data_IF_634126379067
#
_entry.id   IF_634126379067
#
_cell.length_a   1.000
_cell.length_b   1.000
_cell.length_c   1.000
_cell.angle_alpha   90.00
_cell.angle_beta   90.00
_cell.angle_gamma   90.00
#
_symmetry.space_group_name_H-M   'P 1'
#
loop_
_entity.id
_entity.type
_entity.pdbx_description
1 polymer ?
#
# COMPACT_ATOMS: atom_id res chain seq x y z
N UNK A 1 7.14 -11.67 23.98
CA UNK A 1 5.56 -11.28 24.26
C UNK A 1 5.08 -9.79 23.90
N UNK A 2 5.09 -9.00 22.57
CA UNK A 2 5.12 -8.08 22.29
C UNK A 2 3.35 -8.45 21.65
N UNK A 3 2.60 -8.24 22.44
CA UNK A 3 1.27 -7.93 22.37
C UNK A 3 0.95 -6.59 21.78
N UNK A 4 0.26 -6.76 20.59
CA UNK A 4 -0.43 -5.49 19.87
C UNK A 4 -0.91 -4.40 20.41
N UNK A 5 0.26 -4.01 21.21
CA UNK A 5 -0.20 -2.40 21.70
C UNK A 5 0.39 -1.27 20.36
N UNK A 6 -0.89 -1.20 19.81
CA UNK A 6 -0.56 0.30 19.26
C UNK A 6 -1.17 1.10 19.46
N UNK A 7 0.01 2.16 20.19
CA UNK A 7 -0.29 3.73 20.39
C UNK A 7 -1.47 4.29 19.92
N UNK A 8 -2.83 4.41 20.38
CA UNK A 8 -3.69 5.26 19.63
C UNK A 8 -3.21 6.75 18.89
N UNK A 9 -3.48 6.98 17.65
CA UNK A 9 -3.38 8.51 17.74
C UNK A 9 -4.42 8.82 17.94
N UNK A 10 -4.26 10.49 18.53
CA UNK A 10 -5.21 11.23 18.85
C UNK A 10 -6.36 11.86 17.10
N UNK A 11 -6.98 10.80 17.10
CA UNK A 11 -7.26 11.06 15.66
C UNK A 11 -8.52 10.74 15.92
N UNK A 12 -9.73 11.37 15.26
CA UNK A 12 -11.67 11.18 14.90
C UNK A 12 -11.97 11.74 13.77
N UNK A 13 -12.35 11.09 13.10
CA UNK A 13 -13.17 10.93 11.84
C UNK A 13 -14.41 10.38 11.52
N UNK A 14 -15.75 11.50 11.49
CA UNK A 14 -16.58 10.85 10.77
C UNK A 14 -17.13 10.60 9.57
N UNK A 15 -17.39 10.26 8.65
CA UNK A 15 -17.13 10.56 7.09
C UNK A 15 -16.65 9.69 6.48
N UNK A 16 -16.92 9.75 4.83
CA UNK A 16 -16.28 8.47 3.99
C UNK A 16 -14.94 8.79 3.24
N UNK A 17 -14.90 9.76 3.44
CA UNK A 17 -13.19 10.31 2.58
C UNK A 17 -12.25 11.29 3.02
N UNK A 18 -11.68 11.10 4.27
CA UNK A 18 -10.62 11.79 4.49
C UNK A 18 -9.72 11.88 3.96
N UNK A 19 -9.23 13.63 4.20
CA UNK A 19 -7.38 13.50 2.99
C UNK A 19 -6.74 12.99 4.06
N UNK A 20 -5.63 11.92 3.54
CA UNK A 20 -4.68 11.77 4.32
C UNK A 20 -3.44 12.31 4.76
N UNK A 21 -2.84 12.29 5.83
CA UNK A 21 -1.54 12.76 5.95
C UNK A 21 -0.42 12.45 5.15
N UNK A 22 0.88 12.81 5.02
CA UNK A 22 1.91 12.31 4.04
C UNK A 22 2.78 12.15 5.34
N UNK A 23 3.17 10.89 5.65
CA UNK A 23 4.08 10.46 6.39
C UNK A 23 5.39 9.65 5.73
N UNK A 24 6.21 10.59 6.03
CA UNK A 24 7.82 10.02 5.96
C UNK A 24 8.33 8.70 6.55
N UNK A 25 8.57 8.05 5.59
CA UNK A 25 9.60 6.50 6.61
C UNK A 25 10.83 6.72 5.91
N UNK A 26 11.55 6.42 6.83
CA UNK A 26 13.14 5.94 6.37
C UNK A 26 13.31 4.48 6.36
N UNK A 27 13.94 4.12 5.26
CA UNK A 27 13.90 2.09 5.38
C UNK A 27 15.40 2.39 5.61
N UNK A 28 16.15 1.96 6.48
CA UNK A 28 17.41 1.64 6.81
C UNK A 28 18.09 0.30 6.19
N UNK A 29 18.87 0.10 5.97
CA UNK A 29 20.10 -0.60 5.70
C UNK A 29 20.27 -0.95 3.96
N UNK A 30 19.47 -0.31 2.79
CA UNK A 30 19.26 -0.28 1.87
C UNK A 30 20.46 0.25 1.15
N UNK A 31 20.75 -0.70 -0.30
CA UNK A 31 21.77 -0.37 -0.80
C UNK A 31 22.13 1.26 -1.29
N UNK A 32 23.44 1.52 -1.45
CA UNK A 32 23.42 3.39 -1.78
C UNK A 32 22.71 3.68 -2.79
N UNK A 33 22.53 2.95 -3.89
CA UNK A 33 22.24 3.52 -4.97
C UNK A 33 20.36 3.79 -5.14
N UNK A 34 19.74 3.34 -3.76
CA UNK A 34 19.00 3.26 -3.11
C UNK A 34 18.45 4.62 -2.63
N UNK A 35 19.23 5.38 -2.31
CA UNK A 35 18.88 6.77 -1.27
C UNK A 35 18.38 7.33 -2.04
N UNK A 36 19.09 8.01 -3.13
CA UNK A 36 17.78 9.25 -3.94
C UNK A 36 16.48 8.58 -4.24
N UNK A 37 16.24 7.57 -4.34
CA UNK A 37 14.76 7.32 -4.72
C UNK A 37 14.29 7.61 -3.51
N UNK A 38 12.93 8.18 -4.40
CA UNK A 38 11.37 8.56 -3.81
C UNK A 38 10.32 7.43 -3.92
N UNK A 39 9.79 6.43 -3.02
CA UNK A 39 8.86 6.10 -3.20
C UNK A 39 7.81 6.49 -2.43
N UNK A 40 6.22 6.24 -3.16
CA UNK A 40 5.29 6.69 -2.46
C UNK A 40 4.12 5.55 -2.62
N UNK A 41 3.61 5.26 -1.32
CA UNK A 41 2.88 4.09 -1.12
C UNK A 41 1.46 4.55 -1.07
N UNK A 42 0.36 4.29 -1.20
CA UNK A 42 -0.89 4.51 -1.40
C UNK A 42 -1.70 3.28 -1.11
N UNK A 43 -2.85 2.86 0.04
CA UNK A 43 -3.59 1.79 0.03
C UNK A 43 -4.67 2.67 0.37
N UNK A 44 -5.88 1.06 0.13
CA UNK A 44 -7.30 1.26 1.23
C UNK A 44 -7.77 2.64 0.38
N UNK A 45 -7.96 3.07 -0.68
CA UNK A 45 -8.56 4.39 -0.73
C UNK A 45 -10.15 4.55 -0.94
N UNK A 46 -10.80 3.06 -0.81
CA UNK A 46 -12.16 3.10 -0.82
C UNK A 46 -12.66 4.14 -1.60
N UNK A 47 -12.82 4.31 -2.46
CA UNK A 47 -13.10 5.51 -3.49
C UNK A 47 -15.02 4.94 -3.43
N UNK A 48 -15.72 6.04 -3.32
CA UNK A 48 -17.44 5.22 -3.14
C UNK A 48 -17.93 6.20 -3.22
N UNK A 49 -19.76 6.25 -4.17
CA UNK A 49 -20.70 6.88 -4.42
C UNK A 49 -20.54 8.00 -3.98
N UNK A 50 -20.98 9.44 -3.56
CA UNK A 50 -20.97 10.83 -3.08
C UNK A 50 -19.29 11.32 -2.40
N UNK A 51 -18.88 11.13 -2.72
CA UNK A 51 -17.44 11.44 -2.49
C UNK A 51 -16.96 12.01 -4.04
N UNK A 52 -16.77 13.68 -3.59
CA UNK A 52 -16.81 14.78 -4.88
C UNK A 52 -15.81 14.57 -5.89
N UNK A 53 -15.82 15.22 -6.91
CA UNK A 53 -14.57 15.16 -8.06
C UNK A 53 -13.54 15.93 -7.29
N UNK A 54 -13.81 17.11 -6.78
CA UNK A 54 -13.08 18.35 -5.63
C UNK A 54 -12.17 17.78 -4.64
N UNK A 55 -13.12 16.21 -3.84
CA UNK A 55 -12.16 15.67 -2.75
C UNK A 55 -11.11 15.33 -3.52
N UNK A 56 -11.78 14.05 -4.91
CA UNK A 56 -10.82 13.41 -5.36
C UNK A 56 -9.10 13.76 -6.03
N UNK A 57 -9.91 14.95 -6.20
CA UNK A 57 -8.87 16.14 -6.96
C UNK A 57 -7.90 16.63 -5.82
N UNK A 58 -8.04 16.65 -4.81
CA UNK A 58 -7.58 17.19 -4.01
C UNK A 58 -6.49 16.22 -3.06
N UNK A 59 -7.04 14.80 -3.47
CA UNK A 59 -6.63 13.44 -2.93
C UNK A 59 -4.87 13.58 -3.95
N UNK A 60 -5.41 13.48 -5.60
CA UNK A 60 -4.37 13.34 -6.59
C UNK A 60 -3.38 14.53 -6.63
N UNK A 61 -3.62 16.02 -6.16
CA UNK A 61 -3.08 17.16 -5.92
C UNK A 61 -2.11 17.14 -4.76
N UNK A 62 -2.15 15.82 -3.37
CA UNK A 62 -1.65 15.55 -2.48
C UNK A 62 -0.52 14.64 -3.16
N UNK A 63 -0.98 13.66 -3.81
CA UNK A 63 0.28 12.60 -4.31
C UNK A 63 0.84 12.90 -5.31
N UNK A 64 0.22 14.17 -6.08
CA UNK A 64 1.43 14.73 -7.16
C UNK A 64 2.35 15.82 -6.38
N UNK A 65 2.19 16.34 -5.48
CA UNK A 65 3.07 17.25 -4.43
C UNK A 65 3.83 16.67 -3.90
N UNK A 66 3.88 15.49 -3.62
CA UNK A 66 5.11 14.71 -3.37
C UNK A 66 6.43 14.37 -4.09
N UNK A 67 5.97 14.30 -5.37
CA UNK A 67 7.27 14.02 -6.62
C UNK A 67 7.88 13.21 -6.42
N UNK A 68 7.19 12.01 -5.88
CA UNK A 68 7.86 10.59 -5.82
C UNK A 68 8.29 10.07 -7.45
N UNK A 69 9.20 9.48 -7.10
CA UNK A 69 10.07 8.34 -8.61
C UNK A 69 8.99 7.88 -9.06
N UNK A 70 8.29 6.51 -7.88
CA UNK A 70 7.87 5.73 -7.83
C UNK A 70 6.57 5.50 -7.26
N UNK A 71 5.45 5.17 -7.72
CA UNK A 71 4.37 5.04 -7.57
C UNK A 71 3.51 3.70 -6.77
N UNK A 72 3.84 2.95 -5.86
CA UNK A 72 3.33 1.93 -5.32
C UNK A 72 1.60 1.77 -4.46
N UNK A 73 0.70 0.92 -5.38
CA UNK A 73 -0.43 1.06 -4.80
C UNK A 73 -0.61 -0.06 -4.39
N UNK A 74 -1.23 0.15 -3.18
CA UNK A 74 -1.59 -1.57 -2.20
C UNK A 74 -2.91 -2.29 -2.23
N UNK A 75 -3.77 -1.66 -3.20
CA UNK A 75 -4.81 -2.37 -3.41
C UNK A 75 -6.49 -1.77 -2.64
N UNK A 76 -7.63 -2.05 -3.00
CA UNK A 76 -8.86 -1.36 -2.34
C UNK A 76 -9.20 -0.13 -2.71
N UNK A 77 -9.10 0.36 -4.09
CA UNK A 77 -8.92 1.71 -4.81
C UNK A 77 -10.44 1.99 -4.25
N UNK A 78 -11.31 1.01 -4.45
CA UNK A 78 -13.00 1.87 -4.56
C UNK A 78 -14.17 0.83 -3.81
N UNK A 79 -15.37 1.50 -3.22
CA UNK A 79 -16.15 0.15 -3.13
C UNK A 79 -16.96 -0.24 -4.56
N UNK A 80 -16.52 0.19 -5.35
CA UNK A 80 -17.60 -0.56 -6.75
C UNK A 80 -16.73 -0.11 -8.13
N UNK A 81 -16.92 -1.19 -9.50
CA UNK A 81 -16.38 -0.69 -10.53
C UNK A 81 -16.14 0.48 -11.27
N UNK A 82 -17.46 1.32 -10.91
CA UNK A 82 -17.76 2.59 -11.53
C UNK A 82 -16.54 3.20 -10.79
N UNK A 83 -16.61 3.35 -9.42
CA UNK A 83 -15.58 4.58 -8.88
C UNK A 83 -14.45 3.74 -8.59
N UNK A 84 -13.75 2.34 -9.10
CA UNK A 84 -12.43 1.78 -9.61
C UNK A 84 -12.14 2.93 -10.84
N UNK A 85 -13.37 2.95 -12.07
CA UNK A 85 -12.76 3.67 -12.82
C UNK A 85 -12.11 4.65 -12.94
N UNK A 86 -13.50 5.57 -12.19
CA UNK A 86 -13.44 6.91 -11.82
C UNK A 86 -12.13 7.12 -11.33
N UNK A 87 -11.62 6.39 -10.44
CA UNK A 87 -9.92 6.87 -9.58
C UNK A 87 -9.14 6.71 -10.36
N UNK A 88 -9.04 5.55 -11.35
CA UNK A 88 -7.93 5.62 -12.31
C UNK A 88 -7.93 6.77 -13.53
N UNK A 89 -9.31 6.80 -13.61
CA UNK A 89 -9.16 7.70 -14.82
C UNK A 89 -8.52 9.17 -14.18
N UNK A 90 -8.94 9.46 -12.88
CA UNK A 90 -8.50 10.47 -12.58
C UNK A 90 -7.22 10.73 -12.26
N UNK A 91 -6.75 9.42 -11.90
CA UNK A 91 -4.89 9.53 -11.76
C UNK A 91 -4.18 9.62 -12.67
N UNK A 92 -4.62 9.23 -14.45
CA UNK A 92 -4.04 9.85 -15.18
C UNK A 92 -2.87 11.04 -15.55
N UNK A 93 -4.01 11.81 -14.49
CA UNK A 93 -3.16 13.44 -14.27
C UNK A 93 -2.15 13.10 -13.22
N UNK A 94 -1.32 12.28 -12.87
CA UNK A 94 -0.15 11.61 -11.77
C UNK A 94 1.32 11.61 -12.90
N UNK A 95 2.08 11.78 -12.55
CA UNK A 95 3.06 11.00 -13.18
C UNK A 95 4.26 10.61 -11.86
N UNK A 96 5.18 9.58 -12.26
CA UNK A 96 6.31 9.08 -11.69
C UNK A 96 7.31 8.23 -12.51
N UNK A 97 8.47 9.27 -12.88
CA UNK A 97 9.53 8.88 -13.68
C UNK A 97 9.70 7.22 -13.63
N UNK A 98 9.77 6.81 -12.78
CA UNK A 98 10.12 5.01 -12.55
C UNK A 98 8.44 4.41 -12.84
N UNK A 99 7.68 4.93 -13.09
CA UNK A 99 5.92 4.25 -13.18
C UNK A 99 5.44 4.05 -12.09
N UNK A 100 4.06 3.61 -12.11
CA UNK A 100 3.43 3.69 -10.98
C UNK A 100 2.82 2.20 -11.32
N UNK A 101 2.77 1.23 -10.02
CA UNK A 101 2.79 -0.32 -9.87
C UNK A 101 1.51 -0.71 -8.81
N UNK A 102 0.72 -1.49 -9.06
CA UNK A 102 -0.41 -1.65 -8.44
C UNK A 102 -0.66 -3.25 -8.17
N UNK A 103 -1.36 -3.91 -6.95
CA UNK A 103 -1.66 -5.03 -6.86
C UNK A 103 -3.30 -4.78 -6.50
N UNK A 104 -4.11 -5.81 -6.45
CA UNK A 104 -5.14 -5.96 -6.37
C UNK A 104 -5.93 -6.18 -4.91
N UNK A 105 -6.67 -5.29 -3.73
CA UNK A 105 -6.96 -5.17 -2.96
C UNK A 105 -8.59 -5.92 -2.70
N UNK A 106 -9.14 -7.01 -2.04
CA UNK A 106 -10.47 -7.81 -2.19
C UNK A 106 -11.52 -6.86 -2.44
N UNK A 107 -11.54 -5.41 -2.28
CA UNK A 107 -12.63 -4.75 -2.63
C UNK A 107 -12.55 -4.72 -4.20
N UNK A 108 -11.23 -5.07 -5.02
CA UNK A 108 -11.41 -4.42 -6.44
C UNK A 108 -11.86 -5.65 -7.33
N UNK A 109 -11.86 -7.20 -6.97
CA UNK A 109 -11.65 -8.38 -7.57
C UNK A 109 -13.20 -8.41 -8.14
N UNK A 110 -14.24 -8.23 -7.77
CA UNK A 110 -15.27 -7.28 -8.71
C UNK A 110 -15.25 -6.80 -9.89
N UNK A 111 -14.02 -6.07 -9.96
CA UNK A 111 -13.59 -5.13 -11.09
C UNK A 111 -12.71 -5.98 -12.25
N UNK A 112 -12.38 -6.55 -11.64
CA UNK A 112 -11.00 -7.69 -12.06
C UNK A 112 -10.69 -7.45 -13.54
N UNK A 113 -12.10 -7.69 -14.33
CA UNK A 113 -12.39 -8.23 -15.96
C UNK A 113 -12.12 -6.96 -16.56
N UNK A 114 -12.19 -5.53 -15.76
CA UNK A 114 -12.04 -4.38 -16.52
C UNK A 114 -10.92 -3.80 -15.70
N UNK A 115 -10.42 -3.81 -14.67
CA UNK A 115 -9.55 -3.33 -13.59
C UNK A 115 -7.97 -3.36 -14.57
N UNK A 116 -7.64 -4.35 -14.85
CA UNK A 116 -6.06 -4.29 -15.84
C UNK A 116 -6.31 -2.84 -16.95
N UNK A 117 -7.34 -3.43 -17.69
CA UNK A 117 -7.44 -2.49 -19.02
C UNK A 117 -7.50 -1.03 -18.55
N UNK A 118 -8.03 -1.00 -17.06
CA UNK A 118 -7.96 0.62 -16.93
C UNK A 118 -7.05 0.97 -16.40
N UNK A 119 -6.40 -0.07 -15.32
CA UNK A 119 -5.15 0.50 -14.86
C UNK A 119 -3.93 0.91 -16.07
N UNK A 120 -4.19 0.12 -17.04
CA UNK A 120 -3.20 0.10 -18.15
C UNK A 120 -3.30 1.69 -18.86
N UNK A 121 -4.66 1.83 -19.11
CA UNK A 121 -5.12 3.06 -19.99
C UNK A 121 -4.76 4.49 -19.12
N UNK A 122 -4.74 4.15 -18.08
CA UNK A 122 -3.64 5.79 -16.91
C UNK A 122 -2.56 4.98 -16.26
N UNK A 123 -1.52 4.23 -16.75
CA UNK A 123 -0.10 4.56 -17.02
C UNK A 123 -0.30 3.58 -15.90
N UNK A 124 -0.91 2.96 -15.16
CA UNK A 124 -0.61 2.15 -14.09
C UNK A 124 -0.51 0.66 -14.57
N UNK A 125 0.45 -0.38 -14.46
CA UNK A 125 1.03 -1.97 -14.24
C UNK A 125 0.36 -2.50 -12.98
N UNK A 126 -0.77 -3.31 -13.45
CA UNK A 126 -1.10 -4.23 -12.25
C UNK A 126 0.24 -5.66 -12.61
N UNK A 127 0.13 -5.67 -11.60
CA UNK A 127 1.02 -6.63 -10.34
C UNK A 127 0.37 -8.00 -9.54
N UNK A 128 -0.62 -8.90 -10.81
CA UNK A 128 -0.73 -9.73 -10.06
C UNK A 128 -0.55 -11.17 -10.02
N UNK A 129 0.45 -11.92 -8.97
CA UNK A 129 1.46 -12.64 -9.10
C UNK A 129 2.09 -12.56 -9.87
N UNK A 130 2.69 -11.08 -10.17
CA UNK A 130 3.68 -10.94 -11.25
C UNK A 130 4.62 -10.10 -10.78
N UNK A 131 6.28 -9.97 -11.62
CA UNK A 131 7.33 -9.04 -10.86
C UNK A 131 7.95 -8.44 -12.42
N UNK A 132 8.31 -7.21 -12.06
CA UNK A 132 8.86 -6.65 -13.14
C UNK A 132 10.45 -6.15 -13.06
N UNK A 133 11.54 -5.65 -13.02
CA UNK A 133 12.63 -5.32 -13.02
C UNK A 133 12.77 -3.70 -13.32
N UNK A 134 12.70 -2.87 -12.56
CA UNK A 134 13.43 -1.53 -13.55
C UNK A 134 15.11 -1.46 -13.44
N UNK A 135 15.44 -0.10 -14.11
CA UNK A 135 16.40 -0.18 -13.61
C UNK A 135 16.99 1.74 -13.41
N UNK A 136 17.77 1.75 -11.82
CA UNK A 136 17.89 2.76 -11.21
C UNK A 136 19.30 3.05 -10.79
N UNK A 137 19.86 4.27 -11.67
CA UNK A 137 21.18 4.27 -11.36
C UNK A 137 22.20 3.07 -11.80
N UNK A 138 22.06 2.52 -12.74
CA UNK A 138 22.50 1.17 -12.81
C UNK A 138 22.28 0.02 -12.29
N UNK A 139 21.35 0.01 -11.70
CA UNK A 139 21.47 -1.30 -10.55
C UNK A 139 19.77 -1.52 -10.88
N UNK A 140 19.34 -3.17 -10.52
CA UNK A 140 17.94 -3.48 -10.43
C UNK A 140 17.29 -2.92 -9.03
N UNK A 141 15.86 -2.60 -9.73
CA UNK A 141 15.02 -2.59 -8.73
C UNK A 141 13.70 -3.53 -9.06
N UNK A 142 13.78 -4.76 -8.09
CA UNK A 142 12.62 -5.81 -8.55
C UNK A 142 11.55 -5.25 -7.79
N UNK A 143 10.22 -5.20 -8.84
CA UNK A 143 8.77 -5.01 -7.78
C UNK A 143 8.25 -5.57 -8.08
N UNK A 144 7.27 -6.76 -7.21
CA UNK A 144 6.72 -7.61 -7.38
C UNK A 144 4.92 -7.15 -6.45
N UNK A 145 4.09 -7.93 -7.00
CA UNK A 145 2.50 -8.22 -6.69
C UNK A 145 2.31 -9.33 -6.19
N UNK A 146 1.58 -9.80 -5.35
CA UNK A 146 0.83 -10.87 -4.89
C UNK A 146 -1.06 -10.33 -5.37
N UNK A 147 -1.62 -11.93 -5.42
CA UNK A 147 -2.66 -11.55 -6.14
C UNK A 147 -3.48 -11.64 -4.41
N UNK A 148 -4.89 -11.30 -4.27
CA UNK A 148 -5.66 -11.17 -2.62
C UNK A 148 -5.69 -12.42 -2.06
N UNK A 149 -5.78 -12.03 -0.82
CA UNK A 149 -5.53 -13.60 0.03
C UNK A 149 -6.62 -13.95 -0.06
N UNK A 150 -7.21 -13.57 -0.11
CA UNK A 150 -9.33 -14.00 0.51
C UNK A 150 -10.26 -14.38 -0.69
N UNK A 151 -9.71 -13.72 -1.49
CA UNK A 151 -10.53 -14.07 -2.86
C UNK A 151 -9.87 -14.52 -4.56
N UNK A 152 -8.34 -14.15 -4.32
CA UNK A 152 -7.28 -14.35 -5.34
C UNK A 152 -6.72 -15.85 -5.18
N UNK A 153 -5.61 -16.18 -5.54
CA UNK A 153 -4.72 -17.03 -5.51
C UNK A 153 -3.50 -16.66 -5.17
N UNK A 154 -3.09 -16.20 -4.16
CA UNK A 154 -1.63 -15.44 -4.08
C UNK A 154 -0.61 -16.20 -4.30
N UNK A 155 0.46 -16.19 -5.05
CA UNK A 155 1.38 -16.84 -4.94
C UNK A 155 3.05 -15.72 -5.11
N UNK A 156 4.01 -16.16 -3.50
CA UNK A 156 4.78 -14.81 -3.88
C UNK A 156 6.10 -15.78 -4.06
N UNK A 157 5.84 -17.17 -4.24
CA UNK A 157 7.26 -18.41 -4.61
C UNK A 157 7.75 -18.22 -5.49
N UNK A 158 9.05 -17.92 -5.92
CA UNK A 158 9.71 -17.52 -7.14
C UNK A 158 8.99 -16.60 -8.28
N UNK A 159 8.29 -15.60 -7.25
CA UNK A 159 7.95 -14.61 -7.61
C UNK A 159 9.01 -13.60 -8.45
N UNK A 160 10.33 -13.18 -7.52
CA UNK A 160 11.84 -12.37 -8.40
C UNK A 160 12.26 -13.33 -9.40
N UNK A 161 12.82 -12.64 -10.08
CA UNK A 161 13.63 -13.70 -11.14
C UNK A 161 15.09 -13.72 -10.23
N UNK A 162 15.29 -15.30 -10.95
CA UNK A 162 16.40 -16.20 -10.65
C UNK A 162 17.97 -15.31 -10.99
N UNK A 163 18.81 -15.48 -10.13
CA UNK A 163 20.27 -15.26 -10.20
C UNK A 163 20.25 -13.82 -10.71
N UNK A 164 19.45 -13.26 -10.61
CA UNK A 164 19.28 -11.74 -10.38
C UNK A 164 19.45 -10.56 -9.42
N UNK A 165 20.90 -9.90 -9.17
CA UNK A 165 21.02 -8.84 -7.83
C UNK A 165 20.55 -7.55 -8.24
N UNK A 166 19.52 -7.34 -6.95
CA UNK A 166 18.93 -6.06 -7.16
C UNK A 166 18.08 -6.02 -5.77
N UNK A 167 17.54 -4.68 -5.59
CA UNK A 167 16.47 -4.42 -4.49
C UNK A 167 14.88 -4.93 -4.62
N UNK A 168 14.57 -6.05 -3.93
CA UNK A 168 13.37 -6.47 -3.83
C UNK A 168 12.03 -5.56 -3.17
N UNK A 169 10.90 -5.43 -4.30
CA UNK A 169 9.88 -4.77 -3.20
C UNK A 169 8.70 -5.79 -3.47
N UNK A 170 7.95 -6.27 -2.44
CA UNK A 170 6.96 -6.69 -2.77
C UNK A 170 5.38 -6.39 -2.07
N UNK A 171 4.77 -6.00 -3.08
CA UNK A 171 3.55 -5.22 -2.75
C UNK A 171 2.87 -6.74 -2.88
N UNK A 172 2.11 -6.84 -1.28
CA UNK A 172 0.96 -7.38 -0.95
C UNK A 172 -0.28 -6.48 -0.06
N UNK A 173 -1.64 -6.53 -0.69
CA UNK A 173 -2.20 -5.87 -0.11
C UNK A 173 -2.93 -6.67 1.52
N UNK A 174 -2.79 -7.72 1.88
CA UNK A 174 -2.65 -8.56 3.06
C UNK A 174 -1.36 -8.33 3.99
N UNK A 175 -0.95 -8.13 4.88
CA UNK A 175 0.00 -8.34 6.12
C UNK A 175 0.18 -9.63 5.75
N UNK A 176 0.78 -10.40 5.19
CA UNK A 176 0.83 -12.00 5.30
C UNK A 176 2.82 -12.40 4.68
N UNK A 177 3.07 -13.11 5.53
CA UNK A 177 4.66 -13.37 5.11
C UNK A 177 4.89 -13.79 4.09
N UNK A 178 5.53 -13.91 3.37
CA UNK A 178 5.72 -13.94 1.92
C UNK A 178 6.36 -15.48 1.78
N UNK A 179 6.38 -16.35 0.75
CA UNK A 179 7.42 -17.46 0.89
C UNK A 179 8.67 -17.42 -0.43
N UNK A 180 8.64 -16.12 -0.58
CA UNK A 180 10.42 -15.04 -1.06
C UNK A 180 10.61 -14.16 -0.40
N UNK A 181 11.97 -14.17 -0.37
CA UNK A 181 12.72 -13.47 0.14
C UNK A 181 12.59 -11.91 -0.98
N UNK A 182 12.42 -10.57 0.43
CA UNK A 182 12.69 -9.65 -0.44
C UNK A 182 12.97 -8.65 0.92
N UNK A 183 13.52 -7.14 0.39
CA UNK A 183 14.06 -6.44 1.35
C UNK A 183 12.84 -5.41 1.71
N UNK A 184 11.99 -5.27 0.75
CA UNK A 184 10.87 -4.69 1.55
C UNK A 184 9.21 -4.79 1.35
N UNK A 185 8.42 -5.21 1.77
CA UNK A 185 6.80 -5.52 1.78
C UNK A 185 6.01 -4.32 2.41
N UNK A 186 5.46 -4.01 1.49
CA UNK A 186 4.21 -3.06 1.46
C UNK A 186 3.13 -3.54 1.59
N UNK A 187 2.02 -3.32 2.75
CA UNK A 187 0.68 -4.06 2.86
C UNK A 187 -0.39 -2.89 3.21
N UNK A 188 -1.37 -3.32 3.02
CA UNK A 188 -2.59 -2.48 3.31
C UNK A 188 -3.89 -2.84 4.25
N UNK A 189 -4.79 -3.00 4.18
CA UNK A 189 -6.05 -3.82 4.60
C UNK A 189 -6.17 -3.56 5.52
N UNK A 190 -5.82 -3.23 6.81
CA UNK A 190 -5.84 -3.23 7.76
C UNK A 190 -6.71 -1.97 8.59
N UNK A 191 -6.48 -0.85 7.74
CA UNK A 191 -6.74 0.47 7.92
C UNK A 191 -6.45 0.94 9.22
N UNK A 192 -4.92 -0.09 10.12
CA UNK A 192 -4.59 0.79 11.07
C UNK A 192 -5.70 0.21 12.26
N UNK A 193 -6.47 -0.83 12.34
CA UNK A 193 -7.63 -1.19 12.61
C UNK A 193 -8.84 -0.31 12.59
N UNK A 194 -8.86 0.52 12.08
CA UNK A 194 -10.19 2.33 12.14
C UNK A 194 -10.36 2.43 13.56
N UNK A 195 -10.84 1.70 14.16
CA UNK A 195 -10.99 1.32 15.26
C UNK A 195 -9.63 1.54 16.26
N UNK A 196 -8.88 2.26 16.91
CA UNK A 196 -7.88 2.14 18.20
C UNK A 196 -8.34 2.94 19.51
N UNK A 197 -9.06 2.00 20.02
CA UNK A 197 -9.27 2.54 21.26
C UNK A 197 -8.48 1.79 22.95
N UNK A 198 -7.47 2.82 22.94
CA UNK A 198 -6.25 2.59 24.02
C UNK A 198 -5.89 1.37 23.67
N UNK A 199 -5.51 1.18 21.95
CA UNK A 199 -4.80 0.32 21.91
C UNK A 199 -4.89 -0.78 21.40
N UNK A 200 -6.65 -0.87 21.61
CA UNK A 200 -7.17 -2.28 21.35
C UNK A 200 -8.15 -1.63 20.36
N UNK A 201 -7.34 -2.70 19.15
CA UNK A 201 -8.41 -2.77 17.79
C UNK A 201 -9.21 -4.15 17.55
N UNK A 202 -10.38 -3.91 16.38
CA UNK A 202 -11.12 -5.21 15.94
C UNK A 202 -10.04 -6.35 15.57
N UNK A 203 -8.83 -6.11 15.51
CA UNK A 203 -7.90 -6.72 14.83
C UNK A 203 -7.35 -7.84 16.23
N UNK A 204 -7.41 -7.40 17.02
CA UNK A 204 -7.08 -8.13 18.64
C UNK A 204 -7.96 -8.41 19.29
N UNK A 205 -9.44 -8.40 19.02
CA UNK A 205 -10.61 -8.86 20.00
C UNK A 205 -10.83 -10.03 18.91
N UNK A 206 -11.67 -9.78 17.61
CA UNK A 206 -13.17 -10.23 16.94
C UNK A 206 -12.32 -10.89 15.54
N UNK A 207 -11.36 -10.37 15.25
CA UNK A 207 -10.79 -10.83 13.73
C UNK A 207 -9.45 -11.31 13.07
N UNK A 208 -9.66 -12.34 12.14
CA UNK A 208 -8.39 -12.90 11.45
C UNK A 208 -7.26 -12.89 12.52
N UNK A 209 -7.26 -13.85 13.34
CA UNK A 209 -6.10 -14.09 14.01
C UNK A 209 -4.44 -14.41 13.17
N UNK A 210 -4.64 -14.99 11.85
CA UNK A 210 -3.57 -14.88 11.00
C UNK A 210 -2.64 -13.72 10.67
N UNK A 211 -3.56 -12.58 11.20
CA UNK A 211 -2.70 -11.60 10.89
C UNK A 211 -1.91 -10.81 12.14
N UNK A 212 -2.18 -11.16 13.06
CA UNK A 212 -1.76 -11.23 14.78
C UNK A 212 -0.32 -11.14 14.83
N UNK A 213 0.43 -11.71 13.85
CA UNK A 213 2.09 -11.55 14.40
C UNK A 213 2.35 -10.53 13.77
N UNK A 214 1.94 -10.22 12.41
CA UNK A 214 2.48 -8.61 12.21
C UNK A 214 1.86 -7.61 12.64
N UNK A 215 1.19 -7.41 12.88
CA UNK A 215 0.29 -5.90 13.75
C UNK A 215 -0.84 -5.66 12.46
N UNK A 216 -1.14 -4.51 12.95
CA UNK A 216 -2.31 -3.58 12.19
C UNK A 216 -1.54 -2.51 11.83
N UNK A 217 -0.17 -1.81 11.95
CA UNK A 217 0.00 -0.65 11.26
C UNK A 217 1.63 -0.53 11.31
N UNK A 218 1.87 0.31 10.58
CA UNK A 218 3.42 0.75 10.69
C UNK A 218 4.77 -0.25 10.19
N UNK A 219 6.08 0.84 10.21
CA UNK A 219 7.36 0.10 9.80
C UNK A 219 6.81 -1.57 11.15
N UNK A 220 7.80 -2.06 10.17
CA UNK A 220 8.99 -3.12 11.08
C UNK A 220 9.75 -4.07 10.35
N UNK A 221 10.92 -4.34 11.15
CA UNK A 221 11.99 -5.10 10.65
C UNK A 221 11.53 -6.59 11.40
N UNK A 222 11.76 -7.47 10.26
CA UNK A 222 11.02 -9.07 10.41
C UNK A 222 12.47 -9.97 9.60
N UNK A 223 13.44 -10.57 10.65
CA UNK A 223 14.63 -10.71 10.08
C UNK A 223 15.61 -9.72 8.99
N UNK A 224 15.30 -10.19 7.57
CA UNK A 224 16.27 -9.03 6.58
C UNK A 224 15.62 -8.45 5.75
N UNK A 225 13.86 -8.60 6.08
CA UNK A 225 12.83 -7.53 5.34
C UNK A 225 12.44 -6.67 6.17
N UNK A 226 11.97 -5.17 5.75
CA UNK A 226 11.08 -4.39 6.37
C UNK A 226 9.62 -4.93 6.06
N UNK A 227 9.22 -4.27 6.90
CA UNK A 227 7.27 -4.20 6.42
C UNK A 227 6.76 -3.48 6.87
N UNK A 228 6.20 -2.62 5.50
CA UNK A 228 5.17 -1.57 6.49
C UNK A 228 3.66 -1.97 5.75
N UNK A 229 2.82 -1.73 7.18
CA UNK A 229 1.85 -2.05 6.92
C UNK A 229 1.20 -0.89 6.98
N UNK A 230 0.33 0.02 5.93
CA UNK A 230 -0.06 1.25 5.67
C UNK A 230 -1.32 1.20 6.53
N UNK A 231 -1.81 2.84 6.97
CA UNK A 231 -3.26 3.13 7.49
C UNK A 231 -4.53 2.88 6.91
N UNK A 232 -4.18 3.04 5.55
CA UNK A 232 -5.10 3.14 4.67
C UNK A 232 -5.55 4.83 4.57
N UNK A 233 -6.33 4.65 3.77
CA UNK A 233 -7.20 6.61 3.37
C UNK A 233 -8.85 6.52 3.68
N UNK A 234 -9.30 5.38 3.21
CA UNK A 234 -10.54 5.59 3.48
C UNK A 234 -11.25 4.61 4.48
N UNK A 235 -12.62 4.61 4.27
CA UNK A 235 -12.99 3.64 5.67
C UNK A 235 -13.95 2.73 5.31
N UNK A 236 -13.87 1.63 5.72
CA UNK A 236 -14.70 0.26 5.18
C UNK A 236 -15.36 -0.21 6.43
N UNK A 237 -16.80 -0.23 5.60
CA UNK A 237 -18.17 -0.52 6.16
C UNK A 237 -18.85 1.16 6.83
N UNK A 238 -18.03 1.31 7.85
CA UNK A 238 -18.22 2.36 8.56
C UNK A 238 -17.72 3.30 8.28
N UNK A 239 -18.51 4.67 7.92
CA UNK A 239 -17.85 5.76 7.94
C UNK A 239 -17.58 6.38 9.02
N UNK A 240 -16.23 5.94 9.84
CA UNK A 240 -16.05 6.31 11.07
C UNK A 240 -14.44 5.83 11.28
N UNK A 241 -13.39 6.68 11.36
CA UNK A 241 -11.88 6.48 12.15
C UNK A 241 -11.68 6.85 13.25
N UNK A 242 -11.23 6.41 14.78
CA UNK A 242 -10.90 6.31 15.72
C UNK A 242 -9.27 5.92 15.90
N UNK A 243 -8.57 7.11 16.19
CA UNK A 243 -7.02 6.49 16.64
C UNK A 243 -6.31 5.87 15.39
N UNK A 244 -6.99 6.04 14.36
CA UNK A 244 -6.52 5.51 13.11
C UNK A 244 -6.26 6.59 12.04
N UNK A 245 -5.72 7.55 12.07
CA UNK A 245 -5.27 8.43 10.90
C UNK A 245 -4.60 7.76 9.56
N UNK A 246 -5.64 8.19 8.82
CA UNK A 246 -5.45 7.99 7.22
C UNK A 246 -4.03 8.47 6.89
N UNK A 247 -3.06 8.05 6.02
CA UNK A 247 -1.87 8.13 5.98
C UNK A 247 -1.67 7.60 4.30
N UNK A 248 -0.41 8.36 3.39
CA UNK A 248 0.27 7.69 2.74
C UNK A 248 1.74 7.95 2.66
N UNK A 249 2.32 6.91 2.36
CA UNK A 249 3.65 7.33 2.85
C UNK A 249 4.69 7.32 1.99
N UNK A 250 5.51 8.31 2.01
CA UNK A 250 6.86 8.70 1.42
C UNK A 250 7.66 7.82 1.52
N UNK A 251 8.48 6.91 1.35
CA UNK A 251 9.52 6.11 1.58
C UNK A 251 10.67 7.05 1.22
N UNK A 252 11.89 7.14 1.97
CA UNK A 252 13.18 7.03 1.95
C UNK A 252 14.43 5.99 2.08
N UNK A 253 15.41 6.17 1.31
CA UNK A 253 16.46 5.14 1.96
C UNK A 253 17.23 5.43 2.53
N UNK A 254 17.64 4.82 3.36
CA UNK A 254 19.38 5.00 3.96
C UNK A 254 20.08 3.74 3.93
N UNK A 255 21.47 3.65 3.60
CA UNK A 255 22.39 2.81 4.34
C UNK A 255 22.63 2.67 5.65
N UNK A 256 22.42 3.37 6.30
CA UNK A 256 22.14 3.34 7.51
C UNK A 256 20.97 2.64 8.35
N UNK A 257 21.84 1.82 9.25
CA UNK A 257 20.89 0.69 9.96
C UNK A 257 20.11 1.39 10.97
N UNK A 258 18.80 1.49 10.94
CA UNK A 258 17.79 2.45 11.76
C UNK A 258 17.10 1.71 13.16
#
# INVERSE_FOLDING_TARGET
MSLFYTRPDRYFHLGDFPLPRVKTIQIGGAPEFMKPLRALFVSDVHLRPGVSDERLAALLELIAAQRADIILLGGDYAEGTQDCQRFFEAFKSLHAPLGAYAVPGNNDLDSMPTLEATMARSGVTLLNNRSITIEFKGNNIHIAGSDDHKYGSPCTKDIFPEGQDGYRILISHWPIMPDCACNLMLSGHTHAGQFNMLGLTPYSICFERKFQPLGVRGLKRLKDMHLLIGNGIGVSRIPLRIGAEPQIYLLEFTSEEL
#
